data_IF_843836508130
#
_entry.id   IF_843836508130
#
_cell.length_a   1.000
_cell.length_b   1.000
_cell.length_c   1.000
_cell.angle_alpha   90.00
_cell.angle_beta   90.00
_cell.angle_gamma   90.00
#
_symmetry.space_group_name_H-M   'P 1'
#
loop_
_entity.id
_entity.type
_entity.pdbx_description
1 polymer ?
#
# COMPACT_ATOMS: atom_id res chain seq x y z
N UNK A 1 6.71 3.85 19.43
CA UNK A 1 5.02 3.78 18.72
C UNK A 1 5.00 2.81 18.23
N UNK A 2 4.03 1.91 18.46
CA UNK A 2 3.51 0.55 17.86
C UNK A 2 2.37 0.34 16.90
N UNK A 3 2.22 -0.50 15.87
CA UNK A 3 1.54 -0.66 14.85
C UNK A 3 -0.28 -1.10 15.92
N UNK A 4 -1.11 -0.39 15.11
CA UNK A 4 -2.63 -1.05 15.40
C UNK A 4 -2.63 -2.31 14.56
N UNK A 5 -2.86 -3.31 15.62
CA UNK A 5 -2.97 -4.73 14.81
C UNK A 5 -4.75 -5.26 14.82
N UNK A 6 -5.53 -4.14 14.16
CA UNK A 6 -6.74 -4.39 14.35
C UNK A 6 -6.80 -4.92 12.63
N UNK A 7 -6.40 -4.51 11.86
CA UNK A 7 -6.29 -5.59 10.77
C UNK A 7 -4.72 -5.98 10.46
N UNK A 8 -5.13 -7.27 9.62
CA UNK A 8 -3.64 -8.43 9.29
C UNK A 8 -2.98 -7.54 8.14
N UNK A 9 -3.49 -6.63 7.32
CA UNK A 9 -3.04 -5.98 5.81
C UNK A 9 -4.26 -5.15 5.65
N UNK A 10 -3.64 -3.96 4.41
CA UNK A 10 -3.85 -2.85 3.69
C UNK A 10 -3.81 -3.10 2.70
N UNK A 11 -4.61 -1.98 1.63
CA UNK A 11 -4.17 -1.91 0.13
C UNK A 11 -3.24 -1.58 -0.37
N UNK A 12 -2.74 -1.44 -1.09
CA UNK A 12 -1.23 -0.39 -1.65
C UNK A 12 -1.70 -0.54 -3.80
N UNK A 13 -2.14 0.49 -3.96
CA UNK A 13 -2.55 0.56 -5.49
C UNK A 13 -1.08 0.46 -6.75
N UNK A 14 -1.14 -0.88 -7.06
CA UNK A 14 -0.09 -0.82 -7.92
C UNK A 14 0.73 0.16 -9.32
N UNK A 15 0.12 0.93 -9.16
CA UNK A 15 0.44 2.37 -9.71
C UNK A 15 0.96 3.48 -8.70
N UNK A 16 0.81 2.68 -7.72
CA UNK A 16 1.47 4.30 -6.33
C UNK A 16 2.54 3.40 -5.41
N UNK A 17 3.51 2.79 -6.00
CA UNK A 17 4.34 2.23 -5.25
C UNK A 17 5.31 3.63 -4.18
N UNK A 18 5.65 2.86 -3.12
CA UNK A 18 6.43 3.65 -2.73
C UNK A 18 7.60 4.87 -3.43
N UNK A 19 7.74 5.86 -3.93
CA UNK A 19 8.93 6.60 -4.33
C UNK A 19 10.09 7.15 -3.26
N UNK A 20 11.38 6.83 -4.05
CA UNK A 20 12.59 7.25 -3.57
C UNK A 20 13.15 6.11 -2.68
N UNK A 21 14.36 5.92 -2.27
CA UNK A 21 15.36 4.87 -2.16
C UNK A 21 14.81 4.27 -0.62
N UNK A 22 15.13 2.86 -0.25
CA UNK A 22 14.87 2.32 0.84
C UNK A 22 14.07 0.78 0.44
N UNK A 23 14.28 -0.23 1.65
CA UNK A 23 13.94 -1.59 1.54
C UNK A 23 12.45 -1.58 1.04
N UNK A 24 12.05 -0.78 1.57
CA UNK A 24 10.18 -1.08 1.54
C UNK A 24 10.15 -0.52 0.03
N UNK A 25 10.40 0.59 -0.47
CA UNK A 25 10.25 0.90 -2.21
C UNK A 25 10.54 -0.60 -2.90
N UNK A 26 12.04 -1.15 -2.92
CA UNK A 26 12.49 -2.42 -3.80
C UNK A 26 11.23 -3.61 -3.13
N UNK A 27 10.88 -3.94 -2.16
CA UNK A 27 9.99 -4.84 -1.33
C UNK A 27 8.72 -4.58 -2.24
N UNK A 28 7.86 -3.23 -2.11
CA UNK A 28 6.96 -3.15 -3.31
C UNK A 28 6.96 -3.41 -4.59
N UNK A 29 8.32 -3.19 -5.05
CA UNK A 29 8.62 -3.60 -6.68
C UNK A 29 8.49 -5.33 -6.76
N UNK A 30 9.32 -5.92 -5.69
CA UNK A 30 9.19 -7.17 -5.65
C UNK A 30 7.46 -7.49 -5.49
N UNK A 31 7.00 -7.48 -4.53
CA UNK A 31 6.16 -7.98 -3.90
C UNK A 31 4.68 -7.58 -5.28
N UNK A 32 4.96 -6.28 -6.43
CA UNK A 32 4.46 -5.95 -7.12
C UNK A 32 4.43 -7.35 -8.13
N UNK A 33 5.54 -8.04 -8.91
CA UNK A 33 5.77 -8.61 -9.64
C UNK A 33 6.09 -10.01 -9.41
N UNK A 34 5.28 -10.45 -7.91
CA UNK A 34 5.15 -12.20 -7.53
C UNK A 34 3.75 -12.36 -8.32
N UNK A 35 4.21 -13.70 -8.35
CA UNK A 35 2.54 -14.40 -8.91
C UNK A 35 1.75 -14.18 -7.42
N UNK A 36 0.30 -14.00 -7.95
CA UNK A 36 -0.61 -14.03 -7.54
C UNK A 36 -1.90 -15.05 -6.94
N UNK A 37 -1.23 -15.89 -7.84
CA UNK A 37 -2.26 -17.31 -7.91
C UNK A 37 -1.32 -18.63 -7.85
N UNK A 38 -1.31 -19.91 -7.91
CA UNK A 38 -0.46 -20.77 -7.69
C UNK A 38 -0.74 -21.14 -9.46
N UNK A 39 0.16 -21.51 -10.89
CA UNK A 39 0.26 -21.69 -11.57
C UNK A 39 1.21 -22.00 -12.43
N UNK A 40 1.62 -21.58 -13.85
CA UNK A 40 3.03 -21.82 -14.07
C UNK A 40 3.46 -20.58 -14.94
N UNK A 41 4.71 -20.41 -14.53
CA UNK A 41 5.70 -19.11 -15.37
C UNK A 41 6.65 -19.39 -16.15
N UNK A 42 6.24 -19.10 -17.50
CA UNK A 42 6.87 -19.05 -18.87
C UNK A 42 8.10 -18.08 -18.34
N UNK A 43 9.16 -18.89 -18.42
CA UNK A 43 10.52 -17.90 -18.55
C UNK A 43 11.83 -18.36 -19.06
N UNK A 44 12.58 -17.88 -20.59
CA UNK A 44 13.49 -18.37 -21.11
C UNK A 44 13.06 -19.89 -21.92
N UNK A 45 12.14 -19.90 -21.98
CA UNK A 45 11.71 -20.84 -22.63
C UNK A 45 11.41 -22.47 -21.60
N UNK A 46 11.21 -22.10 -20.86
CA UNK A 46 11.23 -22.74 -19.78
C UNK A 46 9.80 -22.94 -18.68
N UNK A 47 9.47 -24.01 -18.02
CA UNK A 47 8.36 -23.74 -17.34
C UNK A 47 8.47 -23.92 -15.85
N UNK A 48 8.09 -22.47 -15.10
CA UNK A 48 8.24 -23.11 -13.58
C UNK A 48 7.03 -22.88 -13.11
N UNK A 49 7.21 -23.60 -12.01
CA UNK A 49 5.68 -24.19 -11.23
C UNK A 49 5.87 -22.70 -10.32
N UNK A 50 5.03 -22.03 -9.51
CA UNK A 50 5.17 -20.68 -8.62
C UNK A 50 3.78 -20.74 -8.23
N UNK A 51 4.26 -20.38 -6.97
CA UNK A 51 2.83 -20.47 -5.66
C UNK A 51 2.60 -18.68 -5.58
N UNK A 52 1.52 -18.12 -5.13
CA UNK A 52 1.43 -17.21 -4.08
C UNK A 52 2.83 -16.30 -3.26
N UNK A 53 2.84 -15.33 -3.98
CA UNK A 53 4.32 -14.50 -3.67
C UNK A 53 5.76 -14.86 -4.23
N UNK A 54 5.59 -15.99 -4.92
CA UNK A 54 6.45 -16.45 -5.85
C UNK A 54 7.21 -15.43 -6.89
N UNK A 55 8.28 -15.51 -7.35
CA UNK A 55 8.95 -14.83 -8.67
C UNK A 55 9.52 -15.87 -9.53
N UNK A 56 9.59 -16.21 -10.46
CA UNK A 56 10.27 -16.89 -11.43
C UNK A 56 11.14 -16.36 -12.23
N UNK A 57 12.32 -15.95 -12.52
CA UNK A 57 13.15 -15.15 -13.49
C UNK A 57 14.73 -15.79 -13.61
N UNK A 58 15.63 -14.67 -14.15
CA UNK A 58 16.68 -14.30 -14.03
C UNK A 58 16.80 -13.18 -13.70
N UNK A 59 18.77 -12.56 -13.20
CA UNK A 59 19.06 -11.73 -12.94
C UNK A 59 18.50 -10.16 -13.89
N UNK A 60 18.84 -10.74 -14.58
CA UNK A 60 18.11 -9.44 -15.90
C UNK A 60 16.89 -9.03 -15.29
N UNK A 61 15.70 -9.98 -15.34
CA UNK A 61 14.64 -9.56 -14.41
C UNK A 61 14.20 -8.68 -13.52
N UNK A 62 14.78 -9.66 -12.58
CA UNK A 62 14.96 -8.86 -11.02
C UNK A 62 15.47 -7.31 -11.26
N UNK A 63 16.87 -7.07 -12.10
CA UNK A 63 17.06 -6.05 -12.41
C UNK A 63 16.41 -4.71 -12.88
N UNK A 64 15.55 -5.32 -13.91
CA UNK A 64 14.23 -4.69 -13.99
C UNK A 64 12.92 -4.46 -13.31
N UNK A 65 12.77 -5.23 -12.60
CA UNK A 65 11.51 -5.00 -11.40
C UNK A 65 12.01 -4.03 -10.66
N UNK A 66 13.41 -4.13 -10.01
CA UNK A 66 13.98 -3.06 -8.97
C UNK A 66 13.90 -1.71 -9.59
N UNK A 67 14.22 -1.95 -11.33
CA UNK A 67 14.53 -0.51 -11.56
C UNK A 67 15.68 0.15 -11.48
N UNK A 68 16.93 -0.96 -11.59
CA UNK A 68 18.19 -0.86 -11.62
C UNK A 68 18.44 -1.17 -12.29
N UNK A 69 20.21 -0.22 -12.54
CA UNK A 69 21.11 -0.11 -13.31
C UNK A 69 22.02 -1.62 -13.61
N UNK A 70 22.64 -1.49 -13.24
CA UNK A 70 23.69 -2.57 -12.16
C UNK A 70 23.29 -4.04 -11.79
N UNK A 71 23.45 -5.20 -12.38
CA UNK A 71 22.92 -6.94 -12.17
C UNK A 71 23.45 -6.76 -10.35
N UNK A 72 24.22 -6.01 -9.65
CA UNK A 72 25.38 -6.69 -8.71
C UNK A 72 24.50 -6.24 -7.98
N UNK A 73 24.26 -4.75 -8.27
CA UNK A 73 23.24 -4.11 -6.89
C UNK A 73 21.49 -4.51 -7.01
N UNK A 74 21.27 -5.29 -8.27
CA UNK A 74 19.78 -6.02 -7.60
C UNK A 74 20.18 -7.31 -6.87
N UNK A 75 21.38 -8.01 -7.26
CA UNK A 75 21.32 -8.71 -5.94
C UNK A 75 21.90 -8.19 -4.62
N UNK A 76 22.60 -7.37 -4.55
CA UNK A 76 23.22 -6.42 -3.11
C UNK A 76 21.31 -6.41 -2.13
N UNK A 77 20.86 -5.58 -3.34
CA UNK A 77 19.05 -5.14 -2.67
C UNK A 77 18.25 -6.24 -2.48
N UNK A 78 18.39 -7.76 -3.48
CA UNK A 78 17.71 -8.67 -2.60
C UNK A 78 18.35 -8.97 -1.49
N UNK A 79 19.99 -9.57 -1.43
CA UNK A 79 20.45 -10.25 -0.44
C UNK A 79 20.10 -9.02 0.60
N UNK A 80 20.04 -7.96 0.98
CA UNK A 80 19.51 -6.67 2.23
C UNK A 80 18.10 -7.21 2.76
N UNK A 81 17.09 -7.42 1.47
CA UNK A 81 15.90 -7.96 1.71
C UNK A 81 15.82 -8.68 2.34
N UNK A 82 16.86 -10.60 2.03
CA UNK A 82 16.21 -11.39 2.58
C UNK A 82 17.08 -11.62 4.34
N UNK A 83 17.98 -10.56 4.61
CA UNK A 83 18.99 -10.40 5.83
C UNK A 83 17.92 -9.84 6.24
N UNK A 84 16.85 -9.33 6.39
CA UNK A 84 16.43 -8.49 7.04
C UNK A 84 14.81 -9.02 6.96
N UNK A 85 14.54 -10.19 6.00
CA UNK A 85 13.53 -11.31 6.29
C UNK A 85 12.22 -11.01 5.23
N UNK A 86 12.42 -10.46 4.34
CA UNK A 86 10.76 -10.01 3.75
C UNK A 86 11.02 -10.96 2.29
N UNK A 87 12.09 -11.21 1.85
CA UNK A 87 12.11 -12.37 0.91
C UNK A 87 12.97 -13.76 0.78
N UNK A 88 12.81 -14.93 0.94
CA UNK A 88 13.43 -15.97 0.43
C UNK A 88 14.60 -16.14 -1.38
N UNK A 89 15.01 -16.36 -1.41
CA UNK A 89 15.71 -16.37 -2.94
C UNK A 89 16.28 -17.63 -3.35
N UNK A 90 16.38 -18.35 -4.29
CA UNK A 90 17.40 -19.27 -4.85
C UNK A 90 18.37 -18.40 -6.18
N UNK A 91 19.46 -18.54 -5.97
CA UNK A 91 20.17 -18.53 -7.55
C UNK A 91 21.00 -19.80 -7.93
N UNK A 92 20.36 -20.26 -9.20
CA UNK A 92 21.15 -21.71 -9.78
C UNK A 92 22.36 -20.96 -10.47
N UNK A 93 23.45 -21.54 -10.28
CA UNK A 93 24.47 -21.01 -10.42
C UNK A 93 25.13 -21.40 -12.26
N UNK A 94 24.51 -22.61 -12.16
CA UNK A 94 24.48 -23.51 -13.85
C UNK A 94 23.67 -22.44 -14.97
N UNK A 95 22.41 -22.57 -14.87
CA UNK A 95 20.84 -22.26 -15.02
C UNK A 95 20.82 -20.72 -15.43
N UNK A 96 21.47 -20.06 -14.27
CA UNK A 96 21.38 -18.69 -13.74
C UNK A 96 20.16 -18.33 -13.24
N UNK A 97 18.88 -19.17 -13.38
CA UNK A 97 17.57 -18.96 -12.63
C UNK A 97 17.60 -19.07 -11.44
N UNK A 98 16.95 -17.62 -11.62
CA UNK A 98 16.49 -16.96 -9.88
C UNK A 98 15.47 -16.57 -9.66
N UNK A 99 15.17 -17.39 -8.19
CA UNK A 99 13.38 -17.60 -7.45
C UNK A 99 13.24 -16.71 -6.44
N UNK A 100 12.25 -15.99 -6.46
CA UNK A 100 12.25 -15.28 -4.86
C UNK A 100 11.01 -15.45 -4.76
N UNK A 101 10.74 -15.71 -2.83
CA UNK A 101 9.40 -15.70 -2.54
C UNK A 101 9.18 -14.79 -1.00
N UNK A 102 8.15 -13.83 -1.10
CA UNK A 102 8.04 -12.80 -0.25
C UNK A 102 7.25 -13.59 0.95
N UNK A 103 7.87 -13.09 2.14
CA UNK A 103 7.77 -14.15 3.44
C UNK A 103 6.42 -13.85 3.66
N UNK A 104 6.25 -11.97 3.62
CA UNK A 104 5.14 -11.75 4.06
C UNK A 104 3.67 -11.56 3.25
N UNK A 105 3.65 -12.45 3.01
CA UNK A 105 2.42 -12.91 1.28
C UNK A 105 0.91 -12.74 2.08
N UNK A 106 0.02 -11.78 1.77
CA UNK A 106 -0.91 -12.02 2.45
C UNK A 106 -2.10 -12.91 1.40
N UNK A 107 -1.97 -14.45 1.82
CA UNK A 107 -2.33 -15.18 0.86
C UNK A 107 -3.85 -15.25 0.68
N UNK A 108 -4.64 -14.92 2.01
CA UNK A 108 -6.09 -15.31 1.99
C UNK A 108 -6.56 -13.99 0.72
N UNK A 109 -5.79 -12.52 0.38
CA UNK A 109 -6.26 -12.12 -1.02
C UNK A 109 -5.83 -12.86 -2.41
N UNK A 110 -4.79 -13.92 -2.34
CA UNK A 110 -4.64 -15.12 -3.44
C UNK A 110 -5.61 -15.46 -4.57
N UNK A 111 -5.59 -14.81 -5.82
CA UNK A 111 -6.35 -15.91 -6.67
C UNK A 111 -6.96 -17.65 -6.66
N UNK A 112 -7.56 -18.22 -7.48
CA UNK A 112 -7.56 -19.41 -7.65
C UNK A 112 -6.62 -20.35 -8.71
N UNK A 113 -6.14 -21.11 -7.94
CA UNK A 113 -4.86 -21.83 -9.45
C UNK A 113 -5.29 -21.90 -10.42
N UNK A 114 -4.65 -21.77 -11.35
CA UNK A 114 -4.65 -21.55 -12.57
C UNK A 114 -3.24 -22.13 -13.17
N UNK A 115 -3.49 -23.56 -14.21
CA UNK A 115 -2.70 -23.65 -14.82
C UNK A 115 -2.34 -23.13 -16.21
N UNK A 116 -3.70 -22.57 -16.86
CA UNK A 116 -3.40 -22.41 -18.24
C UNK A 116 -3.31 -20.47 -18.79
N UNK A 117 -3.55 -19.67 -17.37
CA UNK A 117 -4.33 -18.51 -16.88
C UNK A 117 -2.87 -17.65 -16.79
N UNK A 118 -3.21 -16.47 -16.64
CA UNK A 118 -1.85 -15.09 -15.60
C UNK A 118 -1.57 -15.77 -14.56
N UNK A 119 -0.50 -15.58 -14.03
CA UNK A 119 -0.26 -15.82 -12.60
C UNK A 119 0.30 -14.78 -12.08
N UNK A 120 1.19 -13.97 -12.79
CA UNK A 120 1.72 -12.54 -12.36
C UNK A 120 0.68 -11.37 -13.20
N UNK A 121 0.44 -10.60 -11.81
CA UNK A 121 -0.31 -9.20 -12.17
C UNK A 121 0.09 -8.88 -13.39
N UNK A 122 -1.29 -8.22 -13.78
CA UNK A 122 -0.59 -6.89 -14.62
C UNK A 122 -0.10 -5.50 -14.39
N UNK A 123 1.48 -4.84 -14.86
CA UNK A 123 1.24 -3.79 -14.62
C UNK A 123 0.85 -2.69 -14.10
N UNK A 124 1.21 -2.17 -12.73
CA UNK A 124 0.00 -0.62 -12.42
C UNK A 124 -1.33 -1.39 -12.43
N UNK A 125 -1.86 -2.71 -12.88
CA UNK A 125 -3.07 -2.64 -12.07
C UNK A 125 -3.69 -3.45 -10.66
N UNK A 126 -4.32 -2.85 -10.21
CA UNK A 126 -4.88 -3.63 -8.82
C UNK A 126 -4.35 -3.40 -7.64
N UNK A 127 -4.34 -3.86 -6.57
CA UNK A 127 -3.20 -3.79 -5.43
C UNK A 127 -2.98 -5.27 -4.92
N UNK A 128 -1.67 -4.59 -4.12
CA UNK A 128 -1.17 -5.46 -2.98
C UNK A 128 -2.08 -5.18 -1.82
N UNK A 129 -1.73 -6.74 -1.10
CA UNK A 129 -2.37 -6.73 0.11
C UNK A 129 -0.81 -6.47 0.65
N UNK A 130 -0.91 -5.82 2.04
CA UNK A 130 0.21 -5.93 2.88
C UNK A 130 0.40 -5.84 4.37
N UNK A 131 1.06 -6.61 4.74
CA UNK A 131 0.89 -6.41 6.23
C UNK A 131 1.10 -5.59 6.81
N UNK A 132 0.20 -5.24 8.13
CA UNK A 132 0.01 -3.46 8.67
C UNK A 132 1.64 -3.35 9.10
N UNK A 133 2.04 -4.40 10.15
CA UNK A 133 3.22 -4.43 10.64
C UNK A 133 4.56 -4.51 10.20
N UNK A 134 4.27 -4.39 8.61
CA UNK A 134 5.52 -5.11 8.03
C UNK A 134 6.57 -4.09 7.93
N UNK A 135 6.56 -2.92 8.54
CA UNK A 135 7.73 -1.68 8.73
C UNK A 135 7.99 -1.61 9.80
N UNK A 136 6.75 -2.28 11.01
CA UNK A 136 7.75 -2.22 12.50
C UNK A 136 9.31 -3.46 12.74
N UNK A 137 9.04 -4.43 11.84
CA UNK A 137 10.37 -5.41 11.33
C UNK A 137 11.49 -3.73 11.20
N UNK A 138 11.46 -3.03 10.54
CA UNK A 138 12.31 -2.16 10.21
C UNK A 138 12.90 -0.70 11.86
N UNK A 139 11.93 -0.98 12.50
CA UNK A 139 11.63 0.09 13.40
C UNK A 139 12.53 -0.61 14.48
N UNK A 140 12.04 -2.31 14.44
CA UNK A 140 12.66 -2.85 15.97
C UNK A 140 14.19 -3.39 15.93
N UNK A 141 14.39 -3.25 14.54
CA UNK A 141 15.59 -3.50 14.07
C UNK A 141 16.48 -2.09 14.41
N UNK A 142 16.50 -0.85 14.57
CA UNK A 142 16.30 0.20 14.47
C UNK A 142 17.44 0.70 13.56
N UNK A 143 16.55 0.21 12.33
CA UNK A 143 16.92 0.73 11.02
C UNK A 143 16.89 2.09 10.80
N UNK A 144 17.81 3.10 9.80
CA UNK A 144 17.63 4.20 9.79
C UNK A 144 16.92 4.07 8.42
N UNK A 145 15.67 4.54 8.63
CA UNK A 145 14.77 4.59 7.11
C UNK A 145 15.11 5.76 6.03
N UNK A 146 14.80 4.84 4.99
CA UNK A 146 15.21 6.01 3.82
C UNK A 146 13.63 6.35 3.68
N UNK A 147 13.68 7.31 2.60
CA UNK A 147 12.20 7.87 2.04
C UNK A 147 11.10 6.84 1.72
N UNK A 148 11.35 5.64 0.80
CA UNK A 148 10.11 4.72 0.94
C UNK A 148 9.67 4.30 2.31
N UNK A 149 10.62 3.84 3.13
CA UNK A 149 10.12 3.14 4.03
C UNK A 149 9.62 4.40 5.57
N UNK A 150 9.49 5.31 5.10
CA UNK A 150 8.82 6.32 6.08
C UNK A 150 7.67 6.51 5.18
N UNK A 151 7.60 7.03 4.01
CA UNK A 151 6.06 6.88 3.50
C UNK A 151 5.16 5.20 3.18
N UNK A 152 6.04 4.25 3.43
CA UNK A 152 5.49 2.81 3.14
C UNK A 152 4.71 3.01 4.91
N UNK A 153 5.85 3.42 5.84
CA UNK A 153 5.08 3.84 7.33
C UNK A 153 4.02 4.33 7.67
N UNK A 154 3.70 5.05 6.90
CA UNK A 154 2.94 6.03 6.98
C UNK A 154 1.30 5.54 6.33
N UNK A 155 1.73 4.80 5.43
CA UNK A 155 1.08 4.09 4.45
C UNK A 155 0.25 3.26 5.11
N UNK A 156 0.83 1.98 6.17
CA UNK A 156 0.54 0.93 6.62
C UNK A 156 -0.34 1.21 8.38
N UNK A 157 -0.08 2.85 7.89
CA UNK A 157 -0.81 3.37 9.65
C UNK A 157 -2.04 3.86 9.43
N UNK A 158 -2.54 4.23 8.11
CA UNK A 158 -3.33 4.44 7.73
C UNK A 158 -4.91 3.75 8.35
N UNK A 159 -5.98 4.84 8.53
CA UNK A 159 -6.93 3.91 9.15
C UNK A 159 -8.43 5.11 8.29
N UNK A 160 -9.52 4.25 8.07
CA UNK A 160 -10.57 4.88 7.68
C UNK A 160 -11.82 4.55 8.50
N UNK A 161 -12.61 5.24 9.17
CA UNK A 161 -13.67 4.96 9.92
C UNK A 161 -13.69 3.89 11.02
N UNK A 162 -12.08 4.06 11.42
CA UNK A 162 -11.59 3.81 12.81
C UNK A 162 -12.58 4.31 13.96
N UNK A 163 -13.01 3.77 14.77
CA UNK A 163 -14.09 3.65 15.89
C UNK A 163 -13.21 4.48 17.58
N UNK A 164 -12.14 4.41 16.94
CA UNK A 164 -11.03 4.78 18.37
C UNK A 164 -10.46 6.60 17.88
N UNK A 165 -11.15 6.99 16.69
CA UNK A 165 -10.44 7.94 15.93
C UNK A 165 -11.48 8.68 15.46
N UNK A 166 -11.72 10.05 15.68
CA UNK A 166 -13.37 10.64 15.29
C UNK A 166 -12.67 11.46 14.04
N UNK A 167 -11.66 12.00 13.70
CA UNK A 167 -10.80 12.06 12.30
C UNK A 167 -10.66 11.40 11.17
N UNK A 168 -11.07 9.85 11.39
CA UNK A 168 -10.73 8.97 10.48
C UNK A 168 -12.07 8.74 9.86
N UNK A 169 -13.26 10.00 10.57
CA UNK A 169 -14.47 9.30 9.63
C UNK A 169 -14.66 10.81 8.35
N UNK A 170 -13.31 11.26 8.43
CA UNK A 170 -13.48 13.09 7.76
C UNK A 170 -12.63 12.49 6.73
N UNK A 171 -11.27 11.77 6.56
CA UNK A 171 -10.64 11.20 5.74
C UNK A 171 -9.78 10.50 6.27
N UNK A 172 -9.04 9.59 5.61
CA UNK A 172 -8.07 8.47 5.80
C UNK A 172 -7.24 9.43 6.56
N UNK A 173 -6.34 8.82 8.33
CA UNK A 173 -6.18 9.43 9.04
C UNK A 173 -4.77 8.44 9.04
N UNK A 174 -3.52 8.80 9.01
CA UNK A 174 -2.22 8.17 9.83
C UNK A 174 -2.77 8.31 11.51
N UNK A 175 -2.44 6.76 11.65
CA UNK A 175 -2.99 6.44 13.30
C UNK A 175 -1.60 5.30 13.74
N UNK A 176 -1.15 5.45 14.72
CA UNK A 176 0.26 4.64 15.54
C UNK A 176 -0.26 4.29 16.76
N UNK A 177 -0.78 2.99 16.97
CA UNK A 177 -1.48 2.80 18.16
C UNK A 177 -2.71 2.67 18.59
N UNK A 178 -3.06 2.89 19.91
CA UNK A 178 -4.63 2.94 20.07
C UNK A 178 -4.72 4.21 20.02
N UNK A 179 -3.74 5.14 20.90
CA UNK A 179 -4.07 6.56 21.41
C UNK A 179 -2.83 7.55 20.75
N UNK A 180 -2.88 7.08 18.87
CA UNK A 180 -1.79 7.89 18.29
C UNK A 180 -2.22 8.29 17.01
N UNK A 181 -3.71 8.66 16.93
CA UNK A 181 -4.07 9.98 16.15
C UNK A 181 -3.61 11.02 15.94
N UNK A 182 -2.92 11.77 16.95
CA UNK A 182 -2.11 13.08 16.92
C UNK A 182 -0.66 12.53 16.64
N UNK A 183 0.42 12.80 15.85
CA UNK A 183 1.62 12.38 15.99
C UNK A 183 2.55 13.66 16.37
N UNK A 184 3.88 13.71 16.49
CA UNK A 184 4.96 14.54 16.30
C UNK A 184 5.87 14.07 15.58
N UNK A 185 6.19 15.61 14.79
CA UNK A 185 7.47 15.45 14.13
C UNK A 185 8.57 14.66 14.67
N UNK A 186 8.68 14.87 15.97
CA UNK A 186 9.91 14.23 16.81
C UNK A 186 9.30 12.51 16.86
N UNK A 187 8.47 12.20 17.20
CA UNK A 187 8.15 10.98 17.66
C UNK A 187 8.52 9.87 16.58
N UNK A 188 7.50 10.69 15.33
CA UNK A 188 7.94 10.33 13.81
C UNK A 188 9.58 9.96 13.61
N UNK A 189 10.39 11.28 14.11
CA UNK A 189 12.23 11.45 13.97
C UNK A 189 12.58 10.52 14.51
N UNK A 190 11.83 9.81 15.85
CA UNK A 190 12.63 8.80 16.74
C UNK A 190 12.28 7.35 16.18
N UNK A 191 11.21 7.32 15.60
CA UNK A 191 11.18 5.56 14.79
C UNK A 191 11.73 5.46 13.52
N UNK A 192 11.74 6.71 13.17
CA UNK A 192 12.73 6.56 11.25
C UNK A 192 14.12 6.89 11.45
N UNK A 193 14.65 7.24 12.88
CA UNK A 193 15.97 7.44 12.97
C UNK A 193 16.32 9.14 11.93
N UNK A 194 15.28 10.14 12.03
CA UNK A 194 15.52 10.95 11.18
C UNK A 194 15.37 12.42 12.39
N UNK A 195 16.11 13.19 11.87
CA UNK A 195 15.91 14.37 12.98
C UNK A 195 14.57 15.02 12.32
N UNK A 196 14.17 15.80 13.61
CA UNK A 196 12.78 16.58 13.05
C UNK A 196 12.95 17.22 11.56
N UNK A 197 14.07 17.65 11.41
CA UNK A 197 13.91 18.63 10.04
C UNK A 197 13.94 18.02 8.75
N UNK A 198 14.00 16.75 9.13
CA UNK A 198 13.97 15.59 7.61
C UNK A 198 12.87 15.11 8.13
N UNK A 199 11.92 14.75 8.73
CA UNK A 199 10.49 14.56 8.75
C UNK A 199 9.85 15.54 8.18
N UNK A 200 9.75 17.03 8.94
CA UNK A 200 9.55 18.12 7.69
C UNK A 200 9.22 18.25 6.51
N UNK A 201 10.84 18.35 6.07
CA UNK A 201 11.58 18.55 4.82
C UNK A 201 10.21 16.97 4.12
N UNK A 202 10.59 16.05 4.17
CA UNK A 202 9.52 14.57 3.58
C UNK A 202 7.93 15.04 3.74
N UNK A 203 7.49 15.67 4.59
CA UNK A 203 5.81 15.86 4.87
C UNK A 203 5.59 16.55 3.54
N UNK A 204 6.51 17.62 3.70
CA UNK A 204 6.34 18.67 2.08
C UNK A 204 6.97 18.23 0.72
N UNK A 205 7.65 16.96 1.35
CA UNK A 205 7.77 16.57 -0.59
C UNK A 205 6.45 15.58 -0.72
N UNK A 206 6.15 14.94 -0.22
CA UNK A 206 4.69 14.38 -0.08
C UNK A 206 3.55 14.78 0.37
N UNK A 207 3.19 15.21 -0.31
CA UNK A 207 2.15 16.74 0.40
C UNK A 207 1.18 16.53 -0.78
N UNK A 208 1.00 15.77 -1.59
CA UNK A 208 0.05 15.25 -2.05
C UNK A 208 -0.19 13.60 -1.74
N UNK A 209 0.21 13.22 -1.24
CA UNK A 209 0.07 11.92 -0.44
C UNK A 209 -0.08 12.03 0.58
N UNK A 210 0.14 12.82 1.09
CA UNK A 210 0.55 13.10 2.80
C UNK A 210 -0.09 14.65 3.44
N UNK A 211 -1.21 14.66 4.18
CA UNK A 211 -1.63 16.18 4.08
C UNK A 211 -1.50 16.57 5.46
N UNK A 212 -0.72 17.59 6.07
CA UNK A 212 -0.13 17.65 6.96
C UNK A 212 -0.86 18.72 8.04
N UNK A 213 -1.56 18.47 8.89
CA UNK A 213 -2.61 19.63 9.57
C UNK A 213 -1.62 19.55 10.50
N UNK A 214 -0.93 21.01 11.40
CA UNK A 214 -0.61 21.53 12.53
C UNK A 214 -1.79 21.81 13.38
N UNK A 215 -1.71 20.95 14.82
CA UNK A 215 -3.12 21.77 16.06
C UNK A 215 -2.12 22.43 16.37
N UNK A 216 -3.14 23.42 17.47
CA UNK A 216 -2.53 24.57 18.47
C UNK A 216 -1.88 23.87 19.47
N UNK A 217 -1.11 24.48 20.26
CA UNK A 217 0.04 24.35 21.46
C UNK A 217 0.86 23.13 21.18
N UNK A 218 1.13 22.14 22.12
CA UNK A 218 1.97 20.88 21.67
C UNK A 218 1.00 19.53 21.58
N UNK A 219 0.02 19.58 21.23
CA UNK A 219 -1.12 18.69 20.83
C UNK A 219 -0.25 17.85 19.33
N UNK A 220 1.01 18.62 18.94
CA UNK A 220 0.98 17.85 17.49
C UNK A 220 0.55 17.78 16.37
N UNK A 221 0.13 17.16 15.35
CA UNK A 221 -0.30 16.72 14.01
C UNK A 221 -1.12 15.59 13.27
N UNK A 222 -1.92 16.05 12.58
CA UNK A 222 -2.61 15.07 11.97
C UNK A 222 -2.19 15.08 10.92
N UNK A 223 -2.05 13.46 10.39
CA UNK A 223 -1.99 13.10 8.70
C UNK A 223 -2.91 12.80 8.52
N UNK A 224 -3.43 13.29 7.39
CA UNK A 224 -4.60 12.41 6.28
C UNK A 224 -3.69 11.73 4.97
N UNK A 225 -4.42 10.96 4.53
CA UNK A 225 -3.52 10.26 3.30
C UNK A 225 -4.75 10.24 2.39
N UNK A 226 -4.51 11.28 1.29
CA UNK A 226 -5.41 11.91 0.30
C UNK A 226 -5.57 10.36 -0.54
N UNK A 227 -4.56 9.63 -0.68
CA UNK A 227 -4.64 8.70 -1.87
C UNK A 227 -5.45 6.93 -1.76
N UNK A 228 -5.52 6.85 -0.01
CA UNK A 228 -5.90 5.95 0.27
C UNK A 228 -7.37 5.10 -0.28
N UNK A 229 -7.07 3.80 -0.49
CA UNK A 229 -8.63 3.70 -1.10
C UNK A 229 -9.59 3.29 -0.26
N UNK A 230 -10.55 4.38 0.17
CA UNK A 230 -11.46 4.34 0.89
C UNK A 230 -12.74 4.02 0.36
N UNK A 231 -12.76 3.41 -0.97
CA UNK A 231 -14.07 3.21 -1.52
C UNK A 231 -15.04 3.81 -2.23
N UNK A 232 -14.76 5.28 -1.68
CA UNK A 232 -15.78 6.42 -2.07
C UNK A 232 -14.42 7.68 -2.70
N UNK A 233 -15.01 8.54 -3.04
CA UNK A 233 -14.16 9.94 -3.38
C UNK A 233 -14.25 10.78 -1.94
N UNK A 234 -13.10 10.80 -1.35
CA UNK A 234 -13.16 11.60 0.22
C UNK A 234 -12.44 12.55 -0.17
N UNK A 235 -12.56 14.26 -0.17
CA UNK A 235 -11.87 14.64 -0.32
C UNK A 235 -11.31 15.32 1.76
N UNK A 236 -10.15 15.90 1.31
CA UNK A 236 -9.65 15.84 2.57
C UNK A 236 -10.17 17.25 3.16
N UNK A 237 -10.30 16.94 4.58
CA UNK A 237 -11.09 18.78 5.32
C UNK A 237 -10.36 19.68 5.44
N UNK A 238 -11.06 20.47 5.32
CA UNK A 238 -10.15 21.84 5.52
C UNK A 238 -10.06 21.97 7.15
N UNK A 239 -9.01 23.16 7.90
CA UNK A 239 -8.46 23.73 8.57
C UNK A 239 -9.43 23.73 9.50
N UNK A 240 -10.60 24.39 8.89
CA UNK A 240 -11.74 24.79 9.83
C UNK A 240 -12.24 23.70 10.33
N UNK A 241 -12.80 22.76 9.37
CA UNK A 241 -13.18 21.76 9.90
C UNK A 241 -12.81 20.36 10.74
N UNK A 242 -11.57 20.64 11.11
CA UNK A 242 -10.52 19.95 11.74
C UNK A 242 -10.58 20.43 12.90
N UNK A 243 -10.33 21.83 13.20
CA UNK A 243 -10.59 22.81 14.23
C UNK A 243 -11.74 22.61 14.74
N UNK A 244 -12.82 22.56 13.96
CA UNK A 244 -14.04 22.54 14.62
C UNK A 244 -14.40 21.30 15.62
N UNK A 245 -13.64 19.75 14.75
CA UNK A 245 -14.00 18.69 15.74
C UNK A 245 -13.18 18.60 16.86
N UNK A 246 -11.57 19.55 17.24
CA UNK A 246 -10.98 19.38 17.70
C UNK A 246 -11.53 20.25 18.97
N UNK A 247 -12.11 21.37 18.47
CA UNK A 247 -12.92 22.25 19.22
C UNK A 247 -14.35 21.17 20.52
N UNK A 248 -15.21 20.40 19.32
CA UNK A 248 -15.80 19.42 20.06
C UNK A 248 -15.21 18.45 21.10
N UNK A 249 -14.34 17.89 21.07
CA UNK A 249 -13.59 17.24 21.38
C UNK A 249 -13.42 17.65 23.11
N UNK A 250 -12.37 18.73 22.79
CA UNK A 250 -12.15 19.73 24.02
C UNK A 250 -13.13 20.23 24.63
N UNK A 251 -14.37 20.48 24.35
CA UNK A 251 -15.66 20.49 25.13
C UNK A 251 -16.08 19.48 25.92
N UNK A 252 -15.90 18.07 25.07
CA UNK A 252 -16.57 17.13 25.53
C UNK A 252 -15.76 16.68 26.76
N UNK A 253 -14.45 16.98 26.44
CA UNK A 253 -13.47 16.41 27.54
C UNK A 253 -12.97 17.44 28.90
N UNK A 254 -13.60 18.61 29.18
CA UNK A 254 -13.19 19.84 29.87
C UNK A 254 -13.14 19.05 31.34
N UNK A 255 -14.09 18.40 31.60
CA UNK A 255 -14.43 17.53 32.67
C UNK A 255 -13.58 17.01 32.89
N UNK A 256 -12.53 16.12 32.61
CA UNK A 256 -11.73 15.12 32.38
C UNK A 256 -10.18 15.28 33.15
N UNK A 257 -9.74 14.35 33.82
CA UNK A 257 -8.49 14.40 34.68
C UNK A 257 -7.41 14.29 33.37
N UNK A 258 -6.46 15.54 33.45
CA UNK A 258 -5.53 15.39 32.90
C UNK A 258 -4.46 14.82 33.21
N UNK A 259 -4.09 13.78 32.25
CA UNK A 259 -3.09 12.77 32.61
C UNK A 259 -2.14 12.57 31.36
N UNK A 260 -0.48 12.98 31.81
CA UNK A 260 0.39 12.69 30.73
C UNK A 260 0.68 14.37 30.46
N UNK A 261 0.84 13.75 29.49
CA UNK A 261 1.52 15.67 28.34
C UNK A 261 -0.14 15.88 28.03
N UNK A 262 0.37 17.28 27.32
CA UNK A 262 -1.17 17.71 26.22
C UNK A 262 -1.27 16.58 25.45
N UNK A 263 -0.06 16.49 25.01
CA UNK A 263 -0.39 15.59 23.66
C UNK A 263 -1.30 14.31 23.94
N UNK A 264 -0.35 13.62 24.53
CA UNK A 264 -0.93 12.21 25.08
C UNK A 264 -2.24 12.32 25.84
N UNK A 265 -2.56 13.24 26.41
CA UNK A 265 -3.80 13.74 27.05
C UNK A 265 -5.22 14.04 25.71
N UNK A 266 -4.50 14.30 24.99
CA UNK A 266 -5.44 15.04 23.64
C UNK A 266 -5.85 14.23 22.81
N UNK A 267 -4.79 13.05 22.54
CA UNK A 267 -4.90 11.87 22.05
C UNK A 267 -5.96 10.91 23.20
N UNK A 268 -6.29 10.71 23.94
CA UNK A 268 -7.04 9.89 24.90
C UNK A 268 -8.60 10.68 24.76
N UNK A 269 -8.90 11.77 24.90
CA UNK A 269 -10.26 12.57 24.31
C UNK A 269 -10.25 11.95 22.72
N UNK A 270 -9.76 12.02 21.73
CA UNK A 270 -9.94 11.73 20.85
C UNK A 270 -10.62 10.39 20.34
N UNK A 271 -10.33 9.86 21.21
CA UNK A 271 -10.24 8.07 21.09
C UNK A 271 -12.04 7.93 22.00
N UNK A 272 -11.82 8.46 23.38
CA UNK A 272 -13.11 8.55 24.06
C UNK A 272 -14.35 9.42 23.28
N UNK A 273 -13.81 10.33 22.42
CA UNK A 273 -14.94 11.18 21.72
C UNK A 273 -15.63 10.41 20.69
N UNK A 274 -14.77 9.82 20.53
CA UNK A 274 -15.27 8.69 18.80
C UNK A 274 -15.95 7.46 18.99
N UNK A 275 -15.26 7.05 20.31
CA UNK A 275 -16.11 6.30 21.08
C UNK A 275 -17.52 6.37 21.23
N UNK A 276 -17.89 7.42 21.92
CA UNK A 276 -19.65 8.27 22.37
C UNK A 276 -19.89 8.51 20.93
N UNK A 277 -19.49 8.75 19.70
CA UNK A 277 -19.91 9.21 18.54
C UNK A 277 -20.33 7.69 18.12
N UNK A 278 -19.68 6.64 17.64
CA UNK A 278 -19.93 5.10 17.67
C UNK A 278 -20.96 4.49 18.58
N UNK A 279 -21.17 4.64 19.17
CA UNK A 279 -21.89 3.91 20.71
C UNK A 279 -20.89 2.53 21.28
N UNK A 280 -19.58 2.47 20.60
CA UNK A 280 -18.32 1.53 21.00
C UNK A 280 -18.19 1.55 22.57
N UNK A 281 -19.31 0.69 23.03
CA UNK A 281 -18.44 0.73 24.46
C UNK A 281 -17.75 -0.86 25.10
N UNK A 282 -16.47 -0.75 24.24
CA UNK A 282 -15.86 -1.81 24.69
C UNK A 282 -14.78 -1.72 25.95
N UNK A 283 -14.53 -2.71 26.77
CA UNK A 283 -13.87 -2.03 27.72
C UNK A 283 -11.77 -2.30 27.19
N UNK A 284 -11.16 -1.64 27.42
CA UNK A 284 -10.01 -1.50 26.89
C UNK A 284 -9.43 -2.85 26.86
N UNK A 285 -9.36 -3.69 27.73
CA UNK A 285 -9.16 -5.30 27.19
C UNK A 285 -9.54 -5.89 26.35
N UNK A 286 -11.24 -5.72 26.04
CA UNK A 286 -11.73 -6.09 24.76
C UNK A 286 -11.29 -5.27 23.44
N UNK A 287 -10.70 -4.43 23.30
CA UNK A 287 -10.34 -3.81 22.29
C UNK A 287 -9.05 -4.21 21.59
N UNK A 288 -8.19 -5.00 22.25
CA UNK A 288 -6.94 -5.79 22.41
C UNK A 288 -7.41 -6.20 21.35
N UNK A 289 -8.57 -7.52 21.61
CA UNK A 289 -8.70 -8.56 21.10
C UNK A 289 -10.10 -8.27 20.39
N UNK A 290 -10.41 -7.09 19.69
CA UNK A 290 -11.69 -6.85 18.67
C UNK A 290 -11.44 -6.47 17.79
N UNK A 291 -11.58 -7.71 16.57
CA UNK A 291 -11.56 -7.42 15.21
C UNK A 291 -12.15 -6.96 14.44
N UNK A 292 -12.35 -5.54 14.70
CA UNK A 292 -13.76 -4.62 14.09
C UNK A 292 -13.40 -3.60 13.09
N UNK A 293 -13.03 -3.68 11.73
CA UNK A 293 -12.94 -3.39 10.43
C UNK A 293 -13.06 -1.28 10.45
N UNK A 294 -12.31 -1.00 8.99
CA UNK A 294 -12.18 -1.07 7.72
C UNK A 294 -10.90 -1.39 7.26
N UNK A 295 -10.39 -1.89 5.59
CA UNK A 295 -11.86 -1.28 4.16
C UNK A 295 -12.86 -2.47 4.28
N UNK A 296 -13.77 -2.22 5.28
CA UNK A 296 -15.54 -2.59 4.20
C UNK A 296 -15.44 -1.68 2.94
N UNK A 297 -14.81 -2.18 1.56
CA UNK A 297 -15.06 -2.21 0.63
C UNK A 297 -16.36 -3.64 0.50
N UNK A 298 -17.35 -3.70 -0.44
CA UNK A 298 -17.61 -5.01 -0.18
C UNK A 298 -16.43 -6.36 -1.54
N UNK A 299 -16.39 -7.26 -1.09
CA UNK A 299 -15.37 -8.17 -1.86
C UNK A 299 -14.79 -7.50 -3.20
N UNK A 300 -14.05 -6.26 -3.40
CA UNK A 300 -13.04 -6.21 -4.37
C UNK A 300 -11.97 -7.11 -4.34
N UNK A 301 -12.49 -8.76 -4.67
CA UNK A 301 -11.98 -9.85 -3.58
C UNK A 301 -10.75 -10.28 -5.49
N UNK A 302 -11.00 -9.26 -6.26
CA UNK A 302 -10.12 -9.30 -7.59
C UNK A 302 -8.92 -8.63 -7.34
N UNK A 303 -8.17 -8.95 -6.88
CA UNK A 303 -6.66 -7.63 -6.57
C UNK A 303 -6.36 -7.82 -7.72
N UNK A 304 -6.67 -8.98 -8.26
CA UNK A 304 -6.04 -9.06 -9.66
C UNK A 304 -7.00 -9.39 -10.68
N UNK A 305 -7.56 -8.04 -11.76
CA UNK A 305 -8.01 -7.84 -13.19
C UNK A 305 -7.05 -7.58 -14.18
N UNK A 306 -6.33 -8.81 -14.57
CA UNK A 306 -5.72 -8.18 -16.10
C UNK A 306 -6.62 -7.81 -16.93
N UNK A 307 -6.33 -6.41 -17.11
CA UNK A 307 -7.13 -6.19 -19.08
C UNK A 307 -7.59 -7.00 -19.79
N UNK A 308 -8.22 -7.78 -19.85
CA UNK A 308 -8.31 -8.76 -21.17
C UNK A 308 -8.75 -8.15 -22.18
N UNK A 309 -7.72 -7.90 -23.22
CA UNK A 309 -7.67 -7.07 -24.46
C UNK A 309 -8.44 -7.38 -25.86
N UNK A 310 -9.11 -8.80 -25.57
CA UNK A 310 -9.91 -9.12 -26.79
C UNK A 310 -11.15 -10.25 -25.65
N UNK A 311 -12.32 -9.93 -25.14
CA UNK A 311 -13.25 -10.17 -23.73
C UNK A 311 -14.28 -10.75 -25.19
N UNK A 312 -14.14 -10.73 -26.49
CA UNK A 312 -15.14 -11.52 -27.05
C UNK A 312 -15.10 -13.25 -26.97
N UNK A 313 -14.18 -13.62 -26.40
CA UNK A 313 -14.39 -15.41 -26.45
C UNK A 313 -13.96 -16.09 -25.04
N UNK A 314 -13.31 -14.86 -23.93
CA UNK A 314 -12.56 -15.32 -22.75
C UNK A 314 -14.17 -15.96 -21.59
N UNK A 315 -14.46 -16.81 -22.15
CA UNK A 315 -15.33 -17.80 -20.89
C UNK A 315 -14.81 -18.38 -19.84
N UNK A 316 -13.44 -17.54 -19.55
CA UNK A 316 -12.69 -18.96 -18.68
C UNK A 316 -11.77 -17.96 -17.76
N UNK A 317 -11.88 -16.96 -17.72
CA UNK A 317 -11.51 -16.20 -16.47
C UNK A 317 -12.23 -15.80 -15.07
N UNK A 318 -13.67 -16.40 -15.74
CA UNK A 318 -14.45 -16.49 -14.45
C UNK A 318 -15.49 -17.34 -14.76
N UNK A 319 -15.25 -18.91 -14.19
CA UNK A 319 -16.19 -19.88 -13.53
C UNK A 319 -16.76 -19.72 -12.63
N UNK A 320 -16.38 -18.69 -11.65
CA UNK A 320 -17.21 -18.25 -10.26
C UNK A 320 -18.73 -17.73 -10.98
N UNK A 321 -19.85 -18.56 -10.74
CA UNK A 321 -20.91 -17.78 -10.85
C UNK A 321 -21.31 -16.92 -10.20
N UNK A 322 -21.36 -15.78 -9.95
CA UNK A 322 -21.65 -14.71 -9.57
C UNK A 322 -22.85 -13.88 -9.99
N UNK A 323 -24.20 -13.76 -10.05
CA UNK A 323 -24.98 -13.08 -10.57
C UNK A 323 -24.50 -11.76 -10.82
N UNK A 324 -24.22 -11.29 -11.57
CA UNK A 324 -23.78 -9.83 -11.98
C UNK A 324 -25.25 -9.21 -12.35
N UNK A 325 -25.96 -8.84 -11.35
CA UNK A 325 -27.13 -7.48 -11.40
C UNK A 325 -26.09 -6.68 -12.92
N UNK A 326 -27.10 -6.82 -13.65
CA UNK A 326 -26.24 -5.69 -14.65
C UNK A 326 -26.39 -4.12 -14.51
N UNK A 327 -24.75 -3.94 -14.34
CA UNK A 327 -24.82 -2.66 -13.80
C UNK A 327 -25.24 -1.80 -15.47
N UNK A 328 -26.08 -0.89 -14.56
CA UNK A 328 -26.67 0.10 -16.44
C UNK A 328 -25.20 0.96 -16.96
N UNK A 329 -25.25 1.17 -17.93
CA UNK A 329 -24.50 1.51 -18.77
C UNK A 329 -25.11 3.08 -18.90
N UNK A 330 -24.39 4.02 -17.78
CA UNK A 330 -24.70 5.74 -18.13
C UNK A 330 -23.45 5.98 -19.21
N UNK A 331 -23.88 6.07 -20.58
CA UNK A 331 -23.37 6.69 -21.62
C UNK A 331 -23.31 7.94 -21.30
N UNK A 332 -22.03 8.68 -20.68
CA UNK A 332 -22.19 9.84 -21.27
C UNK A 332 -20.66 10.31 -21.49
N UNK A 333 -19.77 10.23 -22.23
CA UNK A 333 -19.16 11.33 -22.75
C UNK A 333 -17.72 11.53 -22.18
N UNK A 334 -16.58 10.91 -22.65
CA UNK A 334 -15.42 11.52 -23.22
C UNK A 334 -15.21 10.68 -24.62
N UNK A 335 -15.26 11.46 -25.56
CA UNK A 335 -14.97 11.19 -27.20
C UNK A 335 -13.73 12.12 -27.41
N UNK A 336 -12.51 11.20 -27.75
CA UNK A 336 -11.28 12.12 -28.17
C UNK A 336 -11.08 11.22 -29.59
N UNK A 337 -10.89 12.47 -30.75
CA UNK A 337 -10.72 11.61 -31.99
C UNK A 337 -10.08 10.27 -32.42
N UNK A 338 -10.61 9.45 -32.57
CA UNK A 338 -10.63 8.16 -33.74
C UNK A 338 -10.58 9.22 -35.30
N UNK A 339 -9.24 9.25 -35.70
CA UNK A 339 -9.22 8.99 -37.29
C UNK A 339 -8.61 7.18 -37.37
N UNK A 340 -8.99 6.32 -38.30
CA UNK A 340 -8.83 5.16 -38.47
C UNK A 340 -7.52 5.37 -39.20
N UNK A 341 -6.17 4.82 -38.26
CA UNK A 341 -5.20 4.34 -39.35
C UNK A 341 -5.33 3.19 -39.62
N UNK A 342 -5.08 3.13 -40.95
CA UNK A 342 -4.48 1.93 -41.44
C UNK A 342 -3.36 1.13 -41.44
N UNK A 343 -3.25 0.06 -40.60
CA UNK A 343 -1.91 -0.85 -40.45
C UNK A 343 -1.41 -1.09 -41.43
N UNK A 344 -1.82 -1.19 -42.90
CA UNK A 344 -1.09 -1.99 -43.81
C UNK A 344 0.03 -0.71 -44.02
N UNK A 345 0.00 0.16 -43.94
CA UNK A 345 0.95 1.27 -43.78
C UNK A 345 2.49 1.80 -42.81
N UNK A 346 2.28 1.09 -41.66
CA UNK A 346 2.89 1.07 -40.69
C UNK A 346 4.71 -0.06 -41.50
N UNK A 347 4.05 -0.85 -41.54
CA UNK A 347 5.17 -1.71 -42.32
C UNK A 347 6.65 -1.42 -43.21
N UNK A 348 6.93 -0.47 -43.65
CA UNK A 348 8.04 -0.02 -44.62
C UNK A 348 9.09 1.03 -44.30
N UNK A 349 8.78 1.59 -42.97
CA UNK A 349 9.76 2.65 -42.86
C UNK A 349 10.26 2.46 -41.48
N UNK A 350 12.36 2.26 -41.59
CA UNK A 350 13.45 1.85 -40.33
C UNK A 350 13.43 0.28 -40.37
N UNK A 351 13.62 -0.21 -41.17
CA UNK A 351 15.00 -0.73 -41.36
C UNK A 351 16.01 -0.16 -42.15
N UNK A 352 17.00 0.55 -41.81
CA UNK A 352 18.22 0.60 -42.75
C UNK A 352 19.31 -0.08 -41.82
N UNK A 353 19.95 -1.20 -42.05
CA UNK A 353 21.12 -1.83 -42.00
C UNK A 353 22.28 -0.84 -42.39
N UNK A 354 23.06 -0.76 -41.60
CA UNK A 354 24.65 -0.13 -42.19
C UNK A 354 25.01 -1.02 -41.93
N UNK A 355 25.65 -2.02 -42.63
CA UNK A 355 26.80 -3.16 -42.22
C UNK A 355 27.75 -2.76 -43.24
N UNK A 356 29.32 -2.40 -42.50
CA UNK A 356 30.35 -2.87 -43.37
C UNK A 356 31.01 -1.87 -44.13
N UNK A 357 32.12 -0.91 -43.06
CA UNK A 357 33.13 -0.42 -43.77
C UNK A 357 34.07 -0.44 -43.03
#
# INVERSE_FOLDING_TARGET
>A
MKCLMKYQWVKLPRNRLPEGKGVMGAWARLASRAAFRKGQALYCGHINAVSPGMWSGGIVGLKSILCLKSRQKALEVLQTLAGLGYVQYTLDSKTKKLTYQITDWVVKCSGEECMQGAVYATEGYGFLCLPRNITERLAEKRYIFEESDAWMDLWCHSVWEDPNNAFSFMAPTVQYGKYGALLTLETLGQRWGWEKTKVWRFMKKHGDVFALYRLPGSYGCLIFNKLYPAGSEVSVPSQEEVMRILGKIRICGANTQKSGSDHEHMNKLITWYSRRLTGSNLSDAAIQDAENRVAFSDPIIRAYLSPCRNCKNCGYDCQGKGYMTQAVIETSKIRGPCEPVDITKIAKECFTYEQAG
#
